data_IF_135498089800
#
_entry.id   IF_135498089800
#
_cell.length_a   1.000
_cell.length_b   1.000
_cell.length_c   1.000
_cell.angle_alpha   90.00
_cell.angle_beta   90.00
_cell.angle_gamma   90.00
#
_symmetry.space_group_name_H-M   'P 1'
#
loop_
_entity.id
_entity.type
_entity.pdbx_description
1 polymer ?
#
# COMPACT_ATOMS: atom_id res chain seq x y z
N UNK A 1 42.09 -69.26 -13.84
CA UNK A 1 42.16 -67.47 -14.45
C UNK A 1 42.43 -67.30 -15.72
N UNK A 2 41.26 -66.04 -15.68
CA UNK A 2 41.53 -65.39 -17.09
C UNK A 2 41.55 -65.69 -18.31
N UNK A 3 41.07 -65.49 -19.29
CA UNK A 3 39.89 -64.66 -19.40
C UNK A 3 39.65 -64.67 -20.97
N UNK A 4 38.55 -64.51 -21.65
CA UNK A 4 38.67 -63.68 -23.43
C UNK A 4 36.56 -64.29 -23.87
N UNK A 5 36.14 -62.62 -23.36
CA UNK A 5 34.62 -62.88 -23.42
C UNK A 5 34.23 -62.74 -24.88
N UNK A 6 33.04 -63.44 -25.42
CA UNK A 6 31.95 -62.81 -26.33
C UNK A 6 31.05 -61.68 -25.89
N UNK A 7 30.71 -60.56 -27.04
CA UNK A 7 29.42 -59.70 -27.14
C UNK A 7 28.28 -59.63 -26.47
N UNK A 8 27.29 -59.03 -26.29
CA UNK A 8 26.26 -59.35 -26.10
C UNK A 8 24.91 -58.57 -26.89
N UNK A 9 23.90 -59.30 -27.00
CA UNK A 9 22.52 -58.59 -27.67
C UNK A 9 22.05 -57.50 -26.89
N UNK A 10 21.55 -56.29 -28.57
CA UNK A 10 20.35 -55.52 -27.83
C UNK A 10 19.11 -56.16 -28.22
N UNK A 11 18.05 -55.97 -27.56
CA UNK A 11 16.78 -55.61 -27.77
C UNK A 11 16.30 -54.52 -27.20
N UNK A 12 15.65 -53.45 -27.87
CA UNK A 12 15.28 -52.25 -27.27
C UNK A 12 14.20 -51.94 -28.20
N UNK A 13 12.98 -51.55 -28.10
CA UNK A 13 12.01 -51.11 -29.26
C UNK A 13 12.07 -49.23 -28.96
N UNK A 14 11.50 -48.61 -30.06
CA UNK A 14 11.34 -47.52 -30.37
C UNK A 14 11.23 -46.38 -28.96
N UNK A 15 11.98 -45.66 -29.64
CA UNK A 15 11.35 -43.57 -28.99
C UNK A 15 10.85 -43.13 -30.43
N UNK A 16 9.81 -42.90 -29.93
CA UNK A 16 9.21 -41.86 -31.03
C UNK A 16 9.16 -40.16 -29.80
N UNK A 17 9.44 -39.16 -30.46
CA UNK A 17 9.47 -38.11 -30.20
C UNK A 17 7.98 -37.70 -30.01
N UNK A 18 7.75 -37.18 -28.45
CA UNK A 18 6.47 -36.34 -28.51
C UNK A 18 6.64 -34.81 -28.50
N UNK A 19 6.28 -34.38 -29.27
CA UNK A 19 6.63 -32.69 -29.11
C UNK A 19 5.57 -31.85 -28.44
N UNK A 20 6.36 -30.67 -27.42
CA UNK A 20 6.18 -29.89 -26.76
C UNK A 20 4.97 -28.95 -26.96
N UNK A 21 4.47 -28.80 -28.03
CA UNK A 21 3.39 -28.10 -28.42
C UNK A 21 1.74 -28.80 -27.85
N UNK A 22 1.14 -29.23 -27.10
CA UNK A 22 0.23 -30.09 -26.93
C UNK A 22 -0.25 -29.58 -24.97
N UNK A 23 -0.05 -28.22 -24.75
CA UNK A 23 -0.30 -28.25 -23.19
C UNK A 23 -1.12 -27.00 -22.93
N UNK A 24 -1.66 -26.35 -23.98
CA UNK A 24 -2.83 -25.25 -24.11
C UNK A 24 -4.32 -25.57 -24.39
N UNK A 25 -4.50 -26.61 -24.36
CA UNK A 25 -5.87 -26.93 -24.41
C UNK A 25 -6.30 -27.68 -23.34
N UNK A 26 -6.56 -27.08 -21.92
CA UNK A 26 -7.11 -27.75 -21.19
C UNK A 26 -8.02 -26.69 -20.17
N UNK A 27 -9.10 -26.20 -20.80
CA UNK A 27 -9.95 -25.26 -20.14
C UNK A 27 -11.62 -26.48 -21.02
N UNK A 28 -11.78 -27.23 -20.41
CA UNK A 28 -13.21 -27.74 -20.62
C UNK A 28 -14.10 -27.44 -19.37
N UNK A 29 -14.91 -26.73 -19.37
CA UNK A 29 -16.70 -26.44 -19.06
C UNK A 29 -16.82 -27.38 -17.95
N UNK A 30 -16.60 -27.49 -16.78
CA UNK A 30 -17.59 -28.06 -15.36
C UNK A 30 -18.02 -27.40 -14.66
N UNK A 31 -19.45 -26.98 -14.92
CA UNK A 31 -20.52 -26.27 -13.57
C UNK A 31 -20.61 -27.02 -12.48
N UNK A 32 -20.42 -26.89 -11.30
CA UNK A 32 -20.72 -26.89 -10.02
C UNK A 32 -21.35 -25.91 -9.08
N UNK A 33 -22.48 -25.95 -8.24
CA UNK A 33 -23.02 -24.89 -7.56
C UNK A 33 -22.83 -25.48 -6.29
N UNK A 34 -22.63 -25.30 -5.18
CA UNK A 34 -22.81 -24.84 -3.19
C UNK A 34 -22.44 -26.39 -2.88
N UNK A 35 -21.87 -25.84 -2.14
CA UNK A 35 -22.22 -26.21 -0.45
C UNK A 35 -20.97 -26.28 0.44
N UNK A 36 -21.12 -25.17 1.71
CA UNK A 36 -20.57 -25.22 2.98
C UNK A 36 -19.41 -25.28 3.49
N UNK A 37 -19.32 -23.97 4.49
CA UNK A 37 -17.98 -24.03 5.27
C UNK A 37 -17.61 -24.99 6.29
N UNK A 38 -16.81 -25.87 6.13
CA UNK A 38 -15.96 -26.01 7.97
C UNK A 38 -14.22 -25.35 7.46
N UNK A 39 -13.58 -25.58 8.83
CA UNK A 39 -12.67 -25.01 9.54
C UNK A 39 -11.51 -25.44 9.24
N UNK A 40 -10.27 -24.70 8.88
CA UNK A 40 -8.90 -24.69 9.27
C UNK A 40 -7.50 -25.94 8.83
N UNK A 41 -6.95 -25.28 7.99
CA UNK A 41 -5.63 -26.06 7.79
C UNK A 41 -4.85 -25.34 7.95
N UNK A 42 -3.69 -25.29 8.80
CA UNK A 42 -2.47 -24.31 9.22
C UNK A 42 -1.32 -24.85 7.80
N UNK A 43 -0.62 -23.75 8.39
CA UNK A 43 1.14 -23.69 7.34
C UNK A 43 0.84 -22.90 6.13
N UNK A 44 1.91 -21.70 5.46
CA UNK A 44 2.91 -21.68 6.67
C UNK A 44 3.04 -20.15 6.25
N UNK A 45 3.59 -19.55 7.15
CA UNK A 45 3.89 -18.53 7.45
C UNK A 45 5.29 -18.91 8.63
N UNK A 46 6.45 -19.22 8.06
CA UNK A 46 7.34 -18.99 9.16
C UNK A 46 8.73 -17.75 8.79
N UNK A 47 8.40 -16.36 8.63
CA UNK A 47 9.21 -15.43 9.28
C UNK A 47 9.08 -15.46 10.50
N UNK A 48 10.10 -16.67 11.34
CA UNK A 48 10.35 -16.42 12.50
C UNK A 48 11.13 -15.31 12.63
N UNK A 49 10.93 -13.65 13.12
CA UNK A 49 11.86 -13.23 13.61
C UNK A 49 12.21 -13.85 14.65
N UNK A 50 13.81 -14.28 14.90
CA UNK A 50 14.32 -14.67 16.30
C UNK A 50 14.03 -13.98 17.38
N UNK A 51 13.08 -13.51 17.92
CA UNK A 51 13.47 -12.49 19.09
C UNK A 51 14.28 -13.45 19.91
N UNK A 52 15.63 -13.47 19.49
CA UNK A 52 16.54 -13.48 20.91
C UNK A 52 15.91 -12.82 22.27
N UNK A 53 15.31 -12.84 23.51
CA UNK A 53 15.67 -12.16 24.28
C UNK A 53 17.06 -11.91 24.17
N UNK A 54 16.97 -10.43 24.44
CA UNK A 54 18.57 -9.38 24.66
C UNK A 54 18.28 -10.14 26.55
N UNK A 55 19.53 -10.77 27.30
CA UNK A 55 19.51 -11.02 27.63
C UNK A 55 19.95 -9.08 28.81
N UNK A 56 19.71 -8.90 29.78
CA UNK A 56 19.73 -7.80 30.65
C UNK A 56 21.26 -7.88 31.19
N UNK A 57 21.68 -7.03 30.08
CA UNK A 57 22.96 -6.33 30.48
C UNK A 57 22.29 -5.04 31.22
N UNK A 58 23.56 -4.70 32.94
CA UNK A 58 23.00 -3.79 33.27
C UNK A 58 23.72 -2.45 32.33
N UNK A 59 22.08 -1.24 31.94
CA UNK A 59 23.09 -0.37 31.54
C UNK A 59 23.81 0.81 31.84
N UNK A 60 24.44 1.36 31.63
CA UNK A 60 25.51 2.44 32.43
C UNK A 60 24.63 3.68 33.52
N UNK A 61 24.37 3.36 34.11
CA UNK A 61 23.47 3.97 34.72
C UNK A 61 23.43 5.84 34.67
N UNK A 62 23.70 6.07 33.73
CA UNK A 62 23.59 7.71 33.66
C UNK A 62 23.07 9.13 32.90
N UNK A 63 22.15 8.03 32.61
CA UNK A 63 20.99 8.99 31.55
C UNK A 63 19.79 8.80 31.86
N UNK A 64 19.32 8.07 32.95
CA UNK A 64 18.08 8.31 33.59
C UNK A 64 17.17 9.40 33.96
N UNK A 65 17.74 9.80 34.53
CA UNK A 65 17.31 11.25 35.81
C UNK A 65 16.74 12.05 34.74
N UNK A 66 17.10 12.73 34.11
CA UNK A 66 15.95 13.74 33.25
C UNK A 66 15.28 13.08 32.49
N UNK A 67 15.19 11.89 31.60
CA UNK A 67 14.11 11.27 31.29
C UNK A 67 13.02 11.21 31.74
N UNK A 68 13.04 10.79 33.24
CA UNK A 68 11.97 10.40 33.94
C UNK A 68 11.28 11.79 34.45
N UNK A 69 11.98 12.45 34.78
CA UNK A 69 11.47 13.87 34.53
C UNK A 69 10.98 14.58 33.64
N UNK A 70 11.14 14.43 32.57
CA UNK A 70 10.32 15.12 31.42
C UNK A 70 9.05 14.16 30.78
N UNK A 71 9.35 12.71 31.17
CA UNK A 71 7.68 11.71 31.09
C UNK A 71 6.85 12.14 31.93
N UNK A 72 7.17 12.63 32.99
CA UNK A 72 6.53 13.44 34.15
C UNK A 72 5.83 14.64 33.80
N UNK A 73 6.49 15.63 33.61
CA UNK A 73 6.23 16.82 33.00
C UNK A 73 4.98 16.48 31.98
N UNK A 74 5.32 15.93 30.42
CA UNK A 74 4.41 15.43 30.10
C UNK A 74 2.96 14.78 30.58
N UNK A 75 3.36 13.98 31.18
CA UNK A 75 2.29 13.09 32.10
C UNK A 75 1.10 14.22 32.69
N UNK A 76 1.75 15.19 33.95
CA UNK A 76 1.40 16.41 33.91
C UNK A 76 0.31 16.94 33.40
N UNK A 77 1.08 17.84 32.76
CA UNK A 77 0.37 18.63 31.26
C UNK A 77 -0.58 17.66 30.75
N UNK A 78 -0.56 16.39 30.69
CA UNK A 78 -1.56 15.78 29.53
C UNK A 78 -3.12 15.96 30.46
N UNK A 79 -2.49 15.29 31.95
CA UNK A 79 -3.32 15.15 32.67
C UNK A 79 -4.11 16.65 33.43
N UNK A 80 -3.64 17.58 33.21
CA UNK A 80 -3.95 18.79 32.90
C UNK A 80 -5.15 19.37 32.48
N UNK A 81 -4.53 19.28 30.81
CA UNK A 81 -5.08 19.49 29.74
C UNK A 81 -6.86 18.51 29.97
N UNK A 82 -6.84 17.18 30.27
CA UNK A 82 -7.86 16.44 29.87
C UNK A 82 -9.28 16.84 31.61
N UNK A 83 -8.01 16.97 32.07
CA UNK A 83 -9.29 17.95 33.47
C UNK A 83 -10.78 18.22 32.85
N UNK A 84 -11.32 17.72 33.91
CA UNK A 84 -12.83 18.35 33.36
C UNK A 84 -13.02 19.85 33.64
N UNK A 85 -12.47 20.32 34.47
CA UNK A 85 -12.12 21.91 35.23
C UNK A 85 -11.77 22.88 34.65
N UNK A 86 -10.51 22.00 33.29
CA UNK A 86 -10.01 23.08 32.45
C UNK A 86 -10.76 23.99 31.70
N UNK A 87 -10.19 25.13 32.08
CA UNK A 87 -11.37 26.20 31.27
C UNK A 87 -10.13 27.08 30.00
N UNK A 88 -10.29 26.64 28.67
CA UNK A 88 -9.59 27.46 27.92
C UNK A 88 -9.87 28.30 27.55
N UNK A 89 -10.98 29.21 28.03
CA UNK A 89 -10.79 30.67 27.86
C UNK A 89 -9.40 31.40 28.46
N UNK A 90 -9.09 30.79 30.17
CA UNK A 90 -7.82 31.19 31.14
C UNK A 90 -6.87 31.02 30.29
N UNK A 91 -6.49 29.68 29.99
CA UNK A 91 -5.52 28.93 29.50
C UNK A 91 -5.03 29.79 27.51
N UNK A 92 -6.01 30.57 26.98
CA UNK A 92 -5.56 31.23 25.86
C UNK A 92 -4.51 32.02 26.09
N UNK A 93 -4.31 32.57 27.39
CA UNK A 93 -3.33 33.68 27.21
C UNK A 93 -1.94 33.05 27.42
N UNK A 94 -1.78 32.37 27.62
CA UNK A 94 -0.56 31.31 27.87
C UNK A 94 -0.18 30.44 26.99
N UNK A 95 -1.60 29.80 26.20
CA UNK A 95 -1.33 28.65 25.27
C UNK A 95 -1.73 29.37 24.37
N UNK A 96 -0.08 30.17 23.51
CA UNK A 96 -0.44 31.29 22.21
C UNK A 96 0.36 30.39 20.94
N UNK A 97 0.32 31.13 19.60
CA UNK A 97 1.16 30.74 18.70
C UNK A 97 2.12 30.40 18.97
N UNK A 98 3.11 31.23 19.89
CA UNK A 98 4.56 30.71 20.32
C UNK A 98 4.95 29.54 20.97
N UNK A 99 3.85 29.50 22.37
CA UNK A 99 3.96 27.99 23.15
C UNK A 99 3.90 26.75 21.69
N UNK A 100 2.95 27.21 20.82
CA UNK A 100 2.83 25.87 19.49
C UNK A 100 3.86 25.47 18.69
N UNK A 101 4.32 26.73 18.13
CA UNK A 101 5.42 26.78 17.53
C UNK A 101 6.74 26.10 18.45
N UNK A 102 6.53 26.22 19.45
CA UNK A 102 7.74 25.53 20.59
C UNK A 102 7.52 23.79 20.65
N UNK A 103 6.53 24.08 20.81
CA UNK A 103 5.35 22.51 20.82
C UNK A 103 6.03 21.60 19.66
N UNK A 104 5.82 22.15 18.55
CA UNK A 104 6.33 21.55 17.41
C UNK A 104 7.72 21.27 16.74
N UNK A 105 8.52 22.41 17.31
CA UNK A 105 9.70 21.80 17.21
C UNK A 105 10.45 20.91 17.77
N UNK A 106 9.84 20.43 18.65
CA UNK A 106 10.20 18.79 20.19
C UNK A 106 9.56 17.65 19.16
N UNK A 107 9.03 18.06 18.01
CA UNK A 107 8.53 16.35 17.41
C UNK A 107 9.87 16.09 16.70
N UNK A 108 10.72 16.80 16.38
CA UNK A 108 11.88 16.06 15.82
C UNK A 108 12.51 15.29 16.97
N UNK A 109 12.17 15.33 18.01
CA UNK A 109 13.37 14.71 19.13
C UNK A 109 13.50 12.81 18.61
N UNK A 110 14.37 12.32 18.97
CA UNK A 110 14.85 10.93 18.34
C UNK A 110 14.02 9.92 19.45
N UNK A 111 13.67 9.96 20.43
CA UNK A 111 12.78 9.11 21.25
C UNK A 111 11.47 9.24 20.86
N UNK A 112 10.87 8.22 20.34
CA UNK A 112 9.13 7.67 20.07
C UNK A 112 8.52 7.83 21.12
N UNK A 113 8.92 8.13 22.39
CA UNK A 113 7.92 8.42 23.66
C UNK A 113 7.83 9.10 23.84
N UNK A 114 8.39 10.01 23.51
CA UNK A 114 8.07 11.75 23.60
C UNK A 114 7.58 12.02 22.13
N UNK A 115 7.94 11.91 21.65
CA UNK A 115 7.00 12.21 19.95
C UNK A 115 5.39 11.64 20.75
N UNK A 116 5.40 10.52 21.19
CA UNK A 116 3.72 10.04 21.44
C UNK A 116 2.97 10.70 22.65
N UNK A 117 4.04 11.28 23.37
CA UNK A 117 3.40 12.36 24.50
C UNK A 117 2.76 13.64 23.36
N UNK A 118 3.97 14.01 23.19
CA UNK A 118 3.48 15.20 21.91
C UNK A 118 2.25 14.94 21.21
N UNK A 119 2.53 14.62 20.59
CA UNK A 119 1.09 13.94 19.74
C UNK A 119 -0.15 13.68 20.35
N UNK A 120 -0.32 13.61 21.40
CA UNK A 120 -1.60 13.38 22.50
C UNK A 120 -1.58 14.71 22.77
N UNK A 121 -0.57 15.43 23.46
CA UNK A 121 -0.91 16.62 24.07
C UNK A 121 -1.35 17.87 22.62
N UNK A 122 -0.62 17.76 21.45
CA UNK A 122 -0.86 18.81 20.44
C UNK A 122 -2.34 18.43 19.52
N UNK A 123 -2.64 16.83 19.85
CA UNK A 123 -4.29 16.61 19.55
C UNK A 123 -4.95 17.28 20.83
N UNK A 124 -4.59 17.80 21.60
CA UNK A 124 -5.65 17.80 22.78
C UNK A 124 -5.91 19.71 22.89
N UNK A 125 -4.59 20.08 22.49
CA UNK A 125 -5.03 21.31 21.88
C UNK A 125 -5.58 21.81 21.02
N UNK A 126 -5.62 21.29 20.12
CA UNK A 126 -5.86 21.32 18.54
C UNK A 126 -7.38 21.46 18.91
N UNK A 127 -7.94 20.34 19.73
CA UNK A 127 -9.43 20.14 20.21
C UNK A 127 -9.83 21.42 21.05
N UNK A 128 -9.63 21.66 21.88
CA UNK A 128 -9.80 22.40 22.89
C UNK A 128 -9.72 23.89 22.38
N UNK A 129 -8.85 24.71 22.12
CA UNK A 129 -8.48 25.54 20.98
C UNK A 129 -8.94 26.17 19.95
N UNK A 130 -10.16 26.30 19.48
CA UNK A 130 -10.40 26.64 18.45
C UNK A 130 -9.45 27.66 17.07
N UNK A 131 -9.19 28.91 18.19
CA UNK A 131 -8.51 30.21 17.54
C UNK A 131 -7.07 29.67 17.27
N UNK A 132 -6.40 28.38 17.64
CA UNK A 132 -5.12 28.04 17.21
C UNK A 132 -5.28 26.75 16.23
N UNK A 133 -6.27 26.85 15.58
CA UNK A 133 -6.29 25.19 14.45
C UNK A 133 -5.58 25.94 13.18
N UNK A 134 -6.08 26.83 12.82
CA UNK A 134 -5.41 27.35 11.15
C UNK A 134 -3.86 27.64 11.69
N UNK A 135 -3.38 27.71 12.61
CA UNK A 135 -1.87 28.06 12.75
C UNK A 135 -1.12 26.68 12.98
N UNK A 136 -1.77 25.81 13.47
CA UNK A 136 -1.18 24.74 13.91
C UNK A 136 -1.49 23.79 12.30
N UNK A 137 -1.94 23.67 11.55
CA UNK A 137 -2.79 23.34 10.29
C UNK A 137 -1.31 24.10 9.27
N UNK A 138 -1.18 25.31 9.26
CA UNK A 138 -0.30 26.31 8.68
C UNK A 138 1.14 25.77 9.11
N UNK A 139 1.75 25.09 10.52
CA UNK A 139 2.98 25.04 10.67
C UNK A 139 3.15 23.95 10.42
N UNK A 140 2.60 22.50 10.82
CA UNK A 140 2.19 21.47 10.05
C UNK A 140 3.02 21.39 8.85
N UNK A 141 2.03 22.33 8.09
CA UNK A 141 2.09 22.03 6.28
C UNK A 141 4.01 23.07 6.20
N UNK A 142 3.94 23.62 6.97
CA UNK A 142 5.38 24.85 6.76
C UNK A 142 6.38 23.26 6.83
N UNK A 143 6.38 22.48 7.87
CA UNK A 143 7.15 21.64 8.63
C UNK A 143 7.37 20.02 7.35
N UNK A 144 6.11 20.21 6.92
CA UNK A 144 6.01 18.75 5.45
C UNK A 144 6.80 19.49 4.11
N UNK A 145 6.31 20.67 4.23
CA UNK A 145 7.16 21.35 2.87
C UNK A 145 8.43 21.34 3.12
N UNK A 146 9.20 21.54 3.82
CA UNK A 146 10.60 21.72 4.69
C UNK A 146 11.41 20.24 4.46
N UNK A 147 10.43 19.34 5.04
CA UNK A 147 10.93 17.95 5.28
C UNK A 147 10.96 17.13 3.48
N UNK A 148 10.08 17.90 2.51
CA UNK A 148 9.65 17.16 1.24
C UNK A 148 11.00 17.97 0.15
N UNK A 149 11.33 19.33 0.42
CA UNK A 149 11.96 19.76 -0.31
C UNK A 149 13.40 20.41 0.16
N UNK A 150 13.64 20.73 1.23
CA UNK A 150 14.65 21.05 2.13
C UNK A 150 15.80 19.97 2.39
N UNK A 151 15.25 19.41 3.81
CA UNK A 151 15.66 18.45 4.48
C UNK A 151 16.07 16.91 4.30
N UNK A 152 14.58 16.30 3.55
CA UNK A 152 14.24 15.25 3.58
C UNK A 152 14.23 14.52 5.20
N UNK A 153 14.75 15.09 6.26
CA UNK A 153 14.98 15.11 7.68
C UNK A 153 13.72 15.76 8.83
N UNK A 154 13.03 14.46 9.03
CA UNK A 154 12.41 14.90 10.43
C UNK A 154 11.79 13.82 10.92
N UNK A 155 11.86 13.63 12.05
CA UNK A 155 11.47 12.34 12.98
C UNK A 155 10.15 12.29 13.14
N UNK A 156 9.47 13.49 13.46
CA UNK A 156 8.02 13.20 14.09
C UNK A 156 7.09 13.07 13.05
N UNK A 157 7.18 12.65 11.66
CA UNK A 157 6.24 12.86 10.34
C UNK A 157 5.41 11.71 10.58
N UNK A 158 5.49 10.67 11.04
CA UNK A 158 4.20 9.84 11.20
C UNK A 158 3.05 10.17 12.58
N UNK A 159 3.91 10.87 13.68
CA UNK A 159 2.79 11.16 14.69
C UNK A 159 2.19 13.06 14.43
N UNK A 160 2.80 13.39 13.56
CA UNK A 160 2.24 14.48 12.68
C UNK A 160 1.05 14.20 11.77
N UNK A 161 1.14 13.31 11.11
CA UNK A 161 0.32 12.63 10.05
C UNK A 161 -1.01 11.85 10.70
N UNK A 162 -0.85 11.03 12.32
CA UNK A 162 -1.63 10.33 12.85
C UNK A 162 -2.88 11.07 13.18
N UNK A 163 -2.61 13.01 14.11
CA UNK A 163 -2.70 13.55 14.40
C UNK A 163 -4.08 14.65 13.21
N UNK A 164 -3.43 14.86 11.91
CA UNK A 164 -3.78 15.15 10.69
C UNK A 164 -5.40 14.41 10.41
N UNK A 165 -5.14 12.93 10.30
CA UNK A 165 -5.94 12.15 10.10
C UNK A 165 -7.02 12.13 10.75
N UNK A 166 -7.20 12.65 11.98
CA UNK A 166 -7.85 12.73 12.83
C UNK A 166 -8.91 14.26 12.60
N UNK A 167 -7.97 15.28 12.30
CA UNK A 167 -8.02 16.86 11.54
C UNK A 167 -9.29 16.87 10.60
N UNK A 168 -8.67 15.55 9.55
CA UNK A 168 -9.09 15.34 8.26
C UNK A 168 -10.17 14.59 8.52
N UNK A 169 -10.63 13.51 9.03
CA UNK A 169 -12.02 12.87 9.60
C UNK A 169 -13.28 14.05 10.06
N UNK A 170 -13.03 15.29 10.74
CA UNK A 170 -13.38 16.28 11.37
C UNK A 170 -14.04 17.40 10.55
N UNK A 171 -13.13 17.31 8.71
CA UNK A 171 -13.31 18.53 8.43
C UNK A 171 -15.37 18.74 8.10
N UNK A 172 -15.65 19.75 8.20
CA UNK A 172 -17.08 20.05 7.93
C UNK A 172 -17.32 20.10 6.01
N UNK A 173 -18.10 19.46 5.25
CA UNK A 173 -18.27 19.64 4.47
C UNK A 173 -19.33 20.96 3.78
N UNK A 174 -18.88 21.30 2.28
CA UNK A 174 -17.95 21.31 1.32
C UNK A 174 -16.42 21.21 2.34
N UNK A 175 -15.80 20.55 1.39
CA UNK A 175 -14.60 20.82 1.77
C UNK A 175 -13.94 21.72 1.24
N UNK A 176 -12.90 22.92 2.12
CA UNK A 176 -12.37 24.16 1.90
C UNK A 176 -11.27 23.70 0.76
N UNK A 177 -11.48 24.87 -0.13
CA UNK A 177 -10.47 25.22 -1.59
C UNK A 177 -8.73 24.48 -0.17
N UNK A 178 -7.96 25.37 0.59
CA UNK A 178 -6.91 25.09 1.17
C UNK A 178 -6.74 23.71 1.46
N UNK A 179 -7.71 22.84 2.07
CA UNK A 179 -7.28 21.56 2.20
C UNK A 179 -7.29 20.15 0.97
N UNK A 180 -8.04 21.01 -0.01
CA UNK A 180 -7.70 20.43 -1.51
C UNK A 180 -6.52 20.75 -2.20
N UNK A 181 -5.99 21.41 -1.76
CA UNK A 181 -4.79 22.07 -2.13
C UNK A 181 -3.69 21.27 -1.18
N UNK A 182 -4.05 21.23 -0.03
CA UNK A 182 -3.02 20.80 0.95
C UNK A 182 -2.88 19.00 0.56
N UNK A 183 -3.93 18.44 0.34
CA UNK A 183 -3.46 17.13 0.05
C UNK A 183 -2.94 17.00 -1.60
N UNK A 184 -3.31 17.81 -2.34
CA UNK A 184 -2.42 17.62 -3.99
C UNK A 184 -0.94 18.26 -3.77
N UNK A 185 -0.88 19.32 -2.66
CA UNK A 185 0.56 19.74 -3.28
C UNK A 185 1.55 19.24 -1.95
N UNK A 186 1.02 18.71 -0.74
CA UNK A 186 1.75 18.29 0.38
C UNK A 186 1.67 16.77 0.52
N UNK A 187 0.31 16.35 0.81
CA UNK A 187 0.13 14.75 1.03
C UNK A 187 0.65 14.05 -0.12
N UNK A 188 0.39 14.14 -1.26
CA UNK A 188 0.62 13.02 -1.99
C UNK A 188 2.20 13.40 -2.90
N UNK A 189 3.19 14.43 -2.87
CA UNK A 189 4.17 14.88 -2.85
C UNK A 189 4.90 13.92 -1.99
N UNK A 190 4.55 13.78 -0.59
CA UNK A 190 5.19 13.25 0.39
C UNK A 190 5.23 11.51 0.31
N UNK A 191 4.86 11.18 -0.54
CA UNK A 191 5.24 9.49 -1.28
C UNK A 191 6.51 9.65 -2.06
N UNK A 192 7.04 10.46 -2.48
CA UNK A 192 8.45 10.79 -3.02
C UNK A 192 9.51 10.02 -2.20
N UNK A 193 9.25 10.82 -0.66
CA UNK A 193 10.08 10.74 0.51
C UNK A 193 11.37 9.44 0.75
N UNK A 194 11.88 9.47 0.50
CA UNK A 194 12.85 8.23 0.53
C UNK A 194 12.48 7.29 1.50
N UNK A 195 12.38 8.19 2.82
CA UNK A 195 11.82 7.40 4.33
C UNK A 195 10.53 6.91 4.45
N UNK A 196 9.89 7.21 3.40
CA UNK A 196 8.08 6.47 3.13
C UNK A 196 7.70 5.38 3.78
N UNK A 197 8.59 4.68 4.05
CA UNK A 197 8.04 2.91 4.86
C UNK A 197 8.05 3.60 6.21
N UNK A 198 8.48 4.42 6.82
CA UNK A 198 8.40 4.92 8.45
C UNK A 198 7.04 5.72 8.89
N UNK A 199 6.04 6.15 7.91
CA UNK A 199 4.83 6.67 7.62
C UNK A 199 3.76 6.68 7.00
N UNK A 200 3.87 5.32 5.93
CA UNK A 200 3.15 5.31 5.09
C UNK A 200 1.79 5.10 5.71
N UNK A 201 1.85 3.76 6.44
CA UNK A 201 0.20 3.84 6.86
C UNK A 201 -0.39 5.06 7.30
N UNK A 202 0.10 5.84 8.00
CA UNK A 202 -0.47 7.20 8.86
C UNK A 202 -0.85 8.08 7.38
N UNK A 203 0.08 8.32 6.19
CA UNK A 203 0.14 9.15 5.38
C UNK A 203 -1.14 8.39 3.88
N UNK A 204 -1.07 6.81 4.08
CA UNK A 204 -2.12 6.45 3.26
C UNK A 204 -3.64 6.68 3.57
N UNK A 205 -3.91 6.54 4.82
CA UNK A 205 -4.74 6.94 5.91
C UNK A 205 -5.68 8.28 5.52
N UNK A 206 -4.10 9.12 5.64
CA UNK A 206 -5.19 10.75 5.48
C UNK A 206 -5.69 10.65 3.58
N UNK A 207 -5.07 10.01 2.98
CA UNK A 207 -5.44 10.30 1.35
C UNK A 207 -7.08 9.42 1.71
N UNK A 208 -6.97 8.48 2.06
CA UNK A 208 -8.20 7.99 2.04
C UNK A 208 -9.18 8.81 2.79
N UNK A 209 -9.17 8.77 4.00
CA UNK A 209 -10.01 10.09 4.74
C UNK A 209 -10.33 11.02 3.48
N UNK A 210 -9.91 11.84 3.05
CA UNK A 210 -10.18 12.99 2.07
C UNK A 210 -10.69 12.28 1.22
N UNK A 211 -10.83 11.09 0.74
CA UNK A 211 -11.29 10.65 -0.43
C UNK A 211 -12.94 9.98 -0.02
N UNK A 212 -13.13 9.59 1.21
CA UNK A 212 -14.58 9.55 1.90
C UNK A 212 -15.03 10.63 2.01
N UNK A 213 -14.43 11.78 2.08
CA UNK A 213 -15.17 13.06 2.23
C UNK A 213 -15.23 13.92 0.98
N UNK A 214 -14.69 14.19 0.14
CA UNK A 214 -15.03 13.91 -1.31
C UNK A 214 -14.47 13.15 -2.62
N UNK A 215 -15.51 12.30 -2.89
CA UNK A 215 -15.30 11.69 -3.69
C UNK A 215 -14.41 12.10 -5.03
N UNK A 216 -14.49 13.41 -5.46
CA UNK A 216 -14.55 14.11 -6.45
C UNK A 216 -13.20 13.76 -7.01
N UNK A 217 -12.17 13.64 -5.82
CA UNK A 217 -10.90 13.96 -5.65
C UNK A 217 -10.06 12.87 -5.64
N UNK A 218 -10.76 11.82 -5.99
CA UNK A 218 -10.28 10.51 -6.61
C UNK A 218 -9.32 10.33 -7.76
N UNK A 219 -10.25 11.09 -8.85
CA UNK A 219 -9.14 10.78 -9.78
C UNK A 219 -8.00 11.53 -9.82
N UNK A 220 -8.15 13.06 -9.30
CA UNK A 220 -6.35 13.97 -9.39
C UNK A 220 -5.44 13.28 -8.20
N UNK A 221 -5.82 12.86 -6.95
CA UNK A 221 -5.09 11.39 -5.96
C UNK A 221 -4.28 10.67 -7.09
N UNK A 222 -5.10 9.47 -7.59
CA UNK A 222 -5.26 8.29 -7.96
C UNK A 222 -3.57 8.99 -9.37
N UNK A 223 -3.92 9.86 -10.31
CA UNK A 223 -3.15 10.09 -11.68
C UNK A 223 -2.11 11.05 -10.83
N UNK A 224 -2.14 11.62 -9.32
CA UNK A 224 -0.58 11.83 -8.54
C UNK A 224 -0.06 10.63 -8.31
N UNK A 225 -0.60 9.70 -7.88
CA UNK A 225 0.00 8.32 -7.80
C UNK A 225 1.00 7.77 -8.47
N UNK A 226 0.26 7.92 -9.59
CA UNK A 226 0.59 7.60 -10.52
C UNK A 226 1.99 7.93 -11.45
N UNK A 227 1.62 9.49 -11.18
CA UNK A 227 3.18 10.22 -11.84
C UNK A 227 3.89 10.06 -11.15
N UNK A 228 4.10 9.66 -9.45
CA UNK A 228 5.24 9.23 -8.47
C UNK A 228 5.51 8.24 -8.30
N UNK A 229 4.89 7.00 -9.16
CA UNK A 229 4.99 5.42 -9.28
C UNK A 229 6.88 5.44 -9.06
N UNK A 230 6.88 4.56 -7.93
CA UNK A 230 8.07 4.33 -7.52
C UNK A 230 8.78 3.48 -8.60
N UNK A 231 9.74 3.42 -9.56
CA UNK A 231 11.15 2.92 -10.54
C UNK A 231 11.88 2.06 -10.26
N UNK A 232 12.48 2.37 -8.91
CA UNK A 232 13.78 2.17 -8.42
C UNK A 232 13.92 1.62 -7.21
N UNK A 233 12.81 1.36 -6.78
CA UNK A 233 12.61 0.78 -5.13
C UNK A 233 11.12 0.11 -5.17
N UNK A 234 11.47 -1.85 -5.38
CA UNK A 234 10.45 -2.24 -5.08
C UNK A 234 9.44 -2.73 -3.77
N UNK A 235 10.05 -2.01 -2.61
CA UNK A 235 9.59 -2.29 -1.64
C UNK A 235 8.33 -1.07 -1.40
N UNK A 236 8.82 0.17 -2.00
CA UNK A 236 7.99 1.03 -1.90
C UNK A 236 6.99 1.16 -3.22
N UNK A 237 7.06 0.04 -4.28
CA UNK A 237 6.34 -0.13 -4.97
C UNK A 237 5.00 -0.95 -4.57
N UNK A 238 5.57 -2.28 -3.69
CA UNK A 238 4.44 -2.53 -2.45
C UNK A 238 3.87 -1.70 -1.89
N UNK A 239 4.67 -0.94 -1.53
CA UNK A 239 3.57 -0.03 -0.37
C UNK A 239 2.45 1.05 -1.31
N UNK A 240 2.74 1.46 -2.36
CA UNK A 240 1.67 2.17 -3.62
C UNK A 240 0.82 1.14 -3.50
N UNK A 241 1.40 -0.28 -3.93
CA UNK A 241 -0.02 -1.36 -4.53
C UNK A 241 -0.93 -1.39 -3.41
N UNK A 242 -0.51 -1.26 -2.05
CA UNK A 242 -1.30 -1.27 -1.00
C UNK A 242 -2.46 -0.67 -0.71
N UNK A 243 -1.49 0.88 -0.74
CA UNK A 243 -2.69 2.11 -0.64
C UNK A 243 -3.48 2.12 -1.82
N UNK A 244 -3.25 2.23 -2.89
CA UNK A 244 -4.13 2.17 -4.04
C UNK A 244 -5.34 0.73 -3.64
N UNK A 245 -5.16 -0.48 -3.16
CA UNK A 245 -6.05 -1.31 -2.94
C UNK A 245 -6.93 -0.32 -2.04
N UNK A 246 -6.10 0.45 -0.85
CA UNK A 246 -7.17 0.72 0.15
C UNK A 246 -7.85 2.14 -0.59
N UNK A 247 -7.22 2.72 -1.70
CA UNK A 247 -8.54 3.45 -2.21
C UNK A 247 -9.37 2.98 -2.89
N UNK A 248 -9.49 2.05 -3.55
CA UNK A 248 -10.43 1.25 -4.46
C UNK A 248 -11.05 0.90 -3.71
N UNK A 249 -11.33 0.24 -2.33
CA UNK A 249 -12.16 0.07 -1.61
C UNK A 249 -13.43 0.96 -1.33
N UNK A 250 -12.81 2.32 -1.13
CA UNK A 250 -14.12 3.29 -0.88
C UNK A 250 -13.94 4.11 -2.33
N UNK A 251 -13.74 3.62 -3.97
CA UNK A 251 -13.86 4.23 -4.81
C UNK A 251 -15.52 3.99 -5.29
N UNK A 252 -15.95 4.80 -5.68
CA UNK A 252 -17.54 4.95 -6.63
C UNK A 252 -17.10 4.46 -8.11
N UNK A 253 -17.94 4.18 -8.21
CA UNK A 253 -17.85 2.99 -10.14
C UNK A 253 -17.82 4.90 -10.87
N UNK A 254 -18.66 5.23 -11.02
CA UNK A 254 -18.21 6.55 -11.59
C UNK A 254 -16.78 7.15 -11.75
N UNK A 255 -16.60 7.34 -10.49
CA UNK A 255 -14.80 7.68 -10.61
C UNK A 255 -13.70 6.76 -11.42
N UNK A 256 -14.27 5.36 -10.91
CA UNK A 256 -13.50 4.57 -11.17
C UNK A 256 -13.44 4.43 -12.93
N UNK A 257 -14.77 5.17 -13.60
CA UNK A 257 -14.40 4.56 -15.05
C UNK A 257 -13.23 5.69 -15.69
N UNK A 258 -12.75 6.92 -14.99
CA UNK A 258 -11.79 7.46 -15.42
C UNK A 258 -10.53 7.15 -15.27
N UNK A 259 -10.53 6.16 -14.01
CA UNK A 259 -8.88 5.79 -13.87
C UNK A 259 -8.72 4.77 -14.39
N UNK A 260 -10.02 3.77 -14.89
CA UNK A 260 -9.49 2.26 -15.10
C UNK A 260 -8.41 2.26 -16.46
N UNK A 261 -8.53 3.36 -16.97
CA UNK A 261 -7.04 2.46 -18.26
C UNK A 261 -5.22 2.77 -18.04
N UNK A 262 -5.37 4.01 -17.39
CA UNK A 262 -3.92 4.52 -16.83
C UNK A 262 -3.72 3.32 -15.65
N UNK A 263 -4.42 3.50 -14.64
CA UNK A 263 -4.27 2.36 -13.44
C UNK A 263 -4.00 0.94 -13.89
N UNK A 264 -4.82 0.41 -14.32
CA UNK A 264 -4.45 -1.19 -15.24
C UNK A 264 -3.16 -1.18 -16.02
N UNK A 265 -3.19 0.04 -17.02
CA UNK A 265 -1.76 -0.44 -17.50
C UNK A 265 -0.45 -0.29 -16.70
N UNK A 266 -0.90 0.21 -15.58
CA UNK A 266 0.50 0.20 -13.81
C UNK A 266 0.49 -0.63 -13.60
N UNK A 267 -0.95 -1.72 -13.30
CA UNK A 267 -0.80 -3.09 -13.15
C UNK A 267 -0.34 -3.81 -13.49
N UNK A 268 -0.32 -4.12 -14.87
CA UNK A 268 -0.23 -4.73 -15.85
C UNK A 268 1.35 -4.93 -16.14
N UNK A 269 2.04 -3.82 -15.27
CA UNK A 269 3.29 -3.84 -15.58
C UNK A 269 4.05 -4.20 -14.32
N UNK A 270 3.66 -3.94 -13.20
CA UNK A 270 3.75 -4.91 -11.84
C UNK A 270 3.55 -6.34 -11.92
N UNK A 271 2.31 -6.60 -12.59
CA UNK A 271 2.01 -8.04 -12.52
C UNK A 271 3.73 -8.43 -13.62
N UNK A 272 3.71 -7.96 -14.53
CA UNK A 272 4.84 -8.28 -15.34
C UNK A 272 6.23 -7.89 -15.10
N UNK A 273 6.94 -7.71 -13.26
CA UNK A 273 7.61 -7.47 -13.01
C UNK A 273 8.61 -9.06 -12.34
N UNK A 274 9.52 -8.68 -13.00
CA UNK A 274 10.70 -9.94 -12.48
C UNK A 274 10.04 -9.85 -11.23
N UNK A 275 10.31 -8.61 -9.98
CA UNK A 275 10.07 -8.85 -8.31
C UNK A 275 9.09 -9.47 -8.05
N UNK A 276 9.07 -10.81 -7.26
CA UNK A 276 7.90 -11.47 -6.94
C UNK A 276 7.09 -10.77 -5.99
N UNK A 277 7.67 -10.14 -5.08
CA UNK A 277 6.89 -9.23 -4.08
C UNK A 277 5.70 -8.31 -4.63
N UNK A 278 6.00 -7.82 -6.21
CA UNK A 278 5.29 -6.61 -6.53
C UNK A 278 4.63 -7.41 -7.82
N UNK A 279 4.77 -8.07 -8.32
CA UNK A 279 3.97 -9.45 -8.84
C UNK A 279 2.32 -9.87 -7.99
N UNK A 280 3.04 -10.97 -7.03
CA UNK A 280 1.98 -11.10 -5.74
C UNK A 280 0.93 -9.97 -5.68
N UNK A 281 1.72 -9.18 -4.97
CA UNK A 281 1.10 -7.96 -4.72
C UNK A 281 0.19 -7.32 -5.36
N UNK A 282 0.59 -7.05 -6.38
CA UNK A 282 -0.31 -6.97 -7.55
C UNK A 282 -1.64 -8.02 -8.05
N UNK A 283 -0.97 -9.16 -8.14
CA UNK A 283 -2.27 -10.24 -8.11
C UNK A 283 -3.30 -10.52 -6.93
N UNK A 284 -2.90 -9.77 -6.14
CA UNK A 284 -3.81 -10.19 -4.78
C UNK A 284 -5.23 -8.98 -5.27
N UNK A 285 -5.06 -7.88 -5.99
CA UNK A 285 -6.05 -7.55 -6.21
C UNK A 285 -7.66 -8.13 -6.68
N UNK A 286 -7.04 -9.19 -7.79
CA UNK A 286 -8.32 -10.17 -7.82
C UNK A 286 -9.11 -10.89 -6.75
N UNK A 287 -8.10 -10.95 -5.63
CA UNK A 287 -8.76 -11.39 -4.19
C UNK A 287 -9.89 -10.82 -4.00
N UNK A 288 -9.84 -8.89 -3.50
CA UNK A 288 -10.91 -8.25 -3.39
C UNK A 288 -11.90 -8.22 -4.19
N UNK A 289 -13.17 -8.56 -3.38
CA UNK A 289 -14.57 -8.62 -4.05
C UNK A 289 -14.99 -7.47 -4.82
N UNK A 290 -14.90 -6.49 -3.98
CA UNK A 290 -15.40 -4.97 -4.31
C UNK A 290 -14.41 -4.69 -5.72
N UNK A 291 -13.21 -4.66 -5.54
CA UNK A 291 -11.69 -4.50 -7.07
C UNK A 291 -12.76 -5.20 -7.80
N UNK A 292 -13.43 -6.73 -7.62
CA UNK A 292 -13.49 -7.60 -8.93
C UNK A 292 -14.84 -7.08 -9.13
N UNK A 293 -16.02 -6.77 -8.35
CA UNK A 293 -16.94 -6.45 -9.32
C UNK A 293 -16.55 -4.98 -9.98
N UNK A 294 -15.70 -4.06 -9.60
CA UNK A 294 -15.08 -3.16 -10.81
C UNK A 294 -15.18 -3.64 -12.11
N UNK A 295 -14.03 -4.63 -12.04
CA UNK A 295 -13.33 -5.27 -13.23
C UNK A 295 -14.43 -5.95 -13.69
N UNK A 296 -15.29 -6.78 -13.47
CA UNK A 296 -16.44 -7.12 -13.82
C UNK A 296 -17.45 -6.27 -14.96
N UNK A 297 -17.94 -5.09 -14.31
CA UNK A 297 -18.71 -4.03 -15.05
C UNK A 297 -17.68 -3.54 -16.20
N UNK A 298 -16.28 -3.45 -15.89
CA UNK A 298 -15.76 -2.46 -17.28
C UNK A 298 -14.97 -3.20 -17.78
N UNK A 299 -14.75 -5.22 -17.66
CA UNK A 299 -13.98 -5.77 -18.47
C UNK A 299 -13.82 -5.44 -19.85
N UNK A 300 -14.56 -5.41 -20.74
CA UNK A 300 -14.29 -4.83 -22.21
C UNK A 300 -13.25 -3.62 -22.41
N UNK A 301 -12.79 -2.99 -21.37
CA UNK A 301 -11.67 -2.10 -21.65
C UNK A 301 -10.33 -3.14 -20.80
N UNK A 302 -10.71 -3.21 -19.65
CA UNK A 302 -9.67 -4.05 -18.16
C UNK A 302 -9.21 -5.22 -19.15
N UNK A 303 -9.51 -5.83 -19.89
CA UNK A 303 -9.24 -7.31 -20.09
C UNK A 303 -8.06 -7.27 -21.28
N UNK A 304 -8.17 -6.35 -22.36
CA UNK A 304 -7.43 -6.20 -23.07
C UNK A 304 -6.34 -5.47 -22.69
N UNK A 305 -5.93 -4.59 -21.78
CA UNK A 305 -4.72 -4.37 -21.13
C UNK A 305 -4.27 -5.13 -20.26
N UNK A 306 -4.83 -6.23 -19.56
CA UNK A 306 -3.81 -6.83 -18.96
C UNK A 306 -3.56 -8.18 -19.57
N UNK A 307 -4.24 -8.89 -20.47
CA UNK A 307 -4.43 -10.13 -20.70
C UNK A 307 -2.51 -10.51 -21.30
N UNK A 308 -2.18 -9.44 -22.59
CA UNK A 308 -1.11 -9.58 -23.18
C UNK A 308 0.08 -9.76 -21.53
N UNK A 309 0.23 -9.01 -20.88
CA UNK A 309 1.36 -9.40 -19.77
C UNK A 309 0.55 -10.64 -18.81
N UNK A 310 -0.88 -10.94 -18.44
CA UNK A 310 -0.86 -12.16 -17.94
C UNK A 310 -0.43 -13.14 -18.51
N UNK A 311 -0.96 -13.41 -19.59
CA UNK A 311 -0.33 -14.83 -20.87
C UNK A 311 1.15 -15.08 -21.31
N UNK A 312 2.14 -13.84 -21.40
CA UNK A 312 3.47 -13.98 -20.80
C UNK A 312 3.94 -14.29 -19.72
N UNK A 313 3.45 -14.08 -18.52
CA UNK A 313 4.10 -14.33 -17.02
C UNK A 313 3.63 -16.22 -17.09
N UNK A 314 1.93 -16.62 -17.85
CA UNK A 314 2.11 -17.76 -17.14
C UNK A 314 3.34 -19.06 -17.86
N UNK A 315 3.69 -18.44 -18.91
CA UNK A 315 4.67 -19.54 -19.48
C UNK A 315 6.37 -19.20 -19.42
N UNK A 316 6.55 -17.63 -19.20
CA UNK A 316 8.06 -17.24 -18.97
C UNK A 316 8.20 -16.85 -17.57
N UNK A 317 7.20 -16.67 -16.39
CA UNK A 317 8.19 -16.66 -15.46
C UNK A 317 8.86 -17.57 -14.31
N UNK A 318 9.58 -17.01 -13.75
CA UNK A 318 10.90 -18.00 -13.00
C UNK A 318 10.12 -18.58 -11.75
N UNK A 319 9.59 -17.82 -10.82
CA UNK A 319 8.36 -18.12 -10.01
C UNK A 319 6.85 -18.86 -10.02
N UNK A 320 7.24 -20.46 -9.75
CA UNK A 320 5.77 -21.24 -9.90
C UNK A 320 4.40 -20.77 -9.24
N UNK A 321 4.57 -19.83 -8.34
CA UNK A 321 3.61 -19.62 -7.23
C UNK A 321 2.81 -18.34 -8.31
N UNK A 322 3.74 -17.76 -8.55
CA UNK A 322 3.27 -16.10 -9.56
C UNK A 322 2.86 -17.00 -10.61
N UNK A 323 3.27 -17.77 -11.16
CA UNK A 323 2.67 -18.53 -12.29
C UNK A 323 1.45 -19.27 -12.08
N UNK A 324 1.24 -19.80 -10.89
CA UNK A 324 -0.11 -19.90 -10.15
C UNK A 324 -1.02 -19.25 -9.76
N UNK A 325 -0.63 -18.42 -9.36
CA UNK A 325 -1.69 -17.14 -9.39
C UNK A 325 -2.15 -16.13 -10.66
N UNK A 326 -0.88 -16.27 -11.29
CA UNK A 326 -1.49 -15.93 -12.55
C UNK A 326 -2.65 -16.66 -13.68
N UNK A 327 -2.56 -18.38 -13.26
CA UNK A 327 -3.19 -19.13 -14.04
C UNK A 327 -4.95 -18.85 -13.61
N UNK A 328 -5.22 -18.74 -12.16
CA UNK A 328 -6.08 -18.40 -11.49
C UNK A 328 -6.47 -16.99 -11.81
N UNK A 329 -5.95 -16.05 -11.86
CA UNK A 329 -6.57 -14.36 -12.80
C UNK A 329 -7.45 -14.79 -13.69
N UNK A 330 -6.35 -15.54 -14.99
CA UNK A 330 -6.48 -15.36 -16.19
C UNK A 330 -7.84 -16.88 -16.26
N UNK A 331 -8.07 -17.41 -15.17
CA UNK A 331 -9.60 -18.44 -14.90
C UNK A 331 -10.17 -17.51 -15.12
N UNK A 332 -10.57 -16.77 -13.95
CA UNK A 332 -11.53 -15.49 -13.46
C UNK A 332 -12.03 -14.72 -14.33
N UNK A 333 -10.70 -14.20 -15.24
CA UNK A 333 -11.26 -13.29 -16.50
C UNK A 333 -11.58 -14.00 -17.60
N UNK A 334 -11.51 -15.07 -17.77
CA UNK A 334 -12.16 -16.27 -18.84
C UNK A 334 -13.61 -15.82 -18.36
N UNK A 335 -14.09 -16.83 -17.03
CA UNK A 335 -15.32 -16.84 -16.43
C UNK A 335 -16.16 -15.51 -17.08
N UNK A 336 -15.64 -14.29 -16.27
CA UNK A 336 -16.14 -12.90 -16.39
C UNK A 336 -16.56 -12.42 -18.50
N UNK A 337 -15.97 -12.69 -18.90
CA UNK A 337 -16.00 -12.56 -20.91
C UNK A 337 -15.22 -13.58 -21.75
N UNK A 338 -15.57 -14.59 -21.29
CA UNK A 338 -15.08 -16.21 -22.52
C UNK A 338 -14.92 -15.81 -23.72
N UNK A 339 -15.76 -15.16 -24.13
CA UNK A 339 -15.53 -14.74 -26.01
C UNK A 339 -14.54 -13.40 -26.18
N UNK A 340 -14.38 -12.44 -25.56
CA UNK A 340 -13.53 -11.79 -25.46
C UNK A 340 -12.06 -12.19 -25.44
N UNK A 341 -12.09 -13.01 -23.88
CA UNK A 341 -10.52 -13.71 -23.75
C UNK A 341 -10.33 -14.89 -25.14
N UNK A 342 -11.12 -15.32 -25.80
CA UNK A 342 -10.60 -16.38 -27.26
C UNK A 342 -10.54 -15.59 -28.50
N UNK A 343 -11.14 -14.16 -28.02
CA UNK A 343 -10.58 -13.31 -29.31
C UNK A 343 -9.35 -12.44 -29.33
N UNK A 344 -8.67 -12.30 -28.01
CA UNK A 344 -7.49 -11.85 -27.70
C UNK A 344 -6.46 -13.11 -28.17
N UNK A 345 -6.70 -13.92 -27.47
CA UNK A 345 -6.18 -15.10 -27.35
C UNK A 345 -5.40 -15.55 -28.69
N UNK A 346 -6.58 -15.51 -29.48
CA UNK A 346 -6.57 -15.66 -30.95
C UNK A 346 -5.24 -14.52 -31.69
N UNK A 347 -5.71 -13.25 -31.03
CA UNK A 347 -5.29 -12.30 -31.76
C UNK A 347 -3.45 -12.56 -31.23
N UNK A 348 -3.22 -12.27 -29.91
CA UNK A 348 -2.15 -12.93 -29.36
C UNK A 348 -1.08 -13.73 -30.17
N UNK A 349 -1.95 -14.96 -30.49
CA UNK A 349 -1.14 -15.82 -31.18
C UNK A 349 -0.76 -15.74 -32.45
N UNK A 350 -1.91 -14.89 -33.37
CA UNK A 350 -1.49 -14.04 -34.40
C UNK A 350 -0.36 -13.33 -34.72
N UNK A 351 -0.21 -12.41 -33.62
CA UNK A 351 0.76 -11.54 -33.85
C UNK A 351 2.03 -11.80 -32.95
N UNK A 352 2.20 -13.04 -32.56
CA UNK A 352 3.66 -13.81 -32.02
C UNK A 352 4.24 -14.27 -32.97
N UNK A 353 3.19 -14.92 -34.01
CA UNK A 353 3.93 -15.38 -34.90
C UNK A 353 4.03 -14.77 -36.41
N UNK A 354 3.86 -13.36 -36.43
CA UNK A 354 4.23 -12.27 -37.48
C UNK A 354 5.54 -11.83 -37.19
N UNK A 355 5.91 -11.67 -35.19
CA UNK A 355 7.17 -10.68 -34.88
C UNK A 355 8.35 -12.00 -34.52
N UNK A 356 8.11 -13.24 -35.38
CA UNK A 356 8.78 -14.02 -35.90
C UNK A 356 9.08 -14.46 -37.30
#
# INVERSE_FOLDING_TARGET
MSSSSPPPPPAGAASAAISAAEKVDGFTRKSVRKAQRQKRSQGSSQFRCQCNQPELHPLPQLKGHARISVALVYEFFLRFLESPDFQPSIAKRYIDQKFVQQLLELFDSEDPRERDFLKTVLHRIYGKFLGLRAFIRKQINNIFLRFIYETEHFNGVAELLEILGSIINGFALPLKAEHKQFLMKVLIPMHTAKGLALFHAQLAYCVVQFLEKDTTLTEPVIRGLLKFWPKTCSQKEVMFLGEIEEILDVIEPTQFKKIEEPLFKQISKCVSSSHFQVAERALYFWNNEYILSLIEENIDKILPIMFGSLYKISKEHWNPTIVALVYNVLKTLMEMNGKLFDDLTSSYKAERQRKH
#
